data_IF_244494970776
#
_entry.id   IF_244494970776
#
_cell.length_a   1.000
_cell.length_b   1.000
_cell.length_c   1.000
_cell.angle_alpha   90.00
_cell.angle_beta   90.00
_cell.angle_gamma   90.00
#
_symmetry.space_group_name_H-M   'P 1'
#
loop_
_entity.id
_entity.type
_entity.pdbx_description
1 polymer ?
#
# COMPACT_ATOMS: atom_id res chain seq x y z
N UNK A 1 -14.57 -5.49 19.19
CA UNK A 1 -13.26 -5.74 18.74
C UNK A 1 -12.48 -4.50 20.14
N UNK A 2 -11.71 -4.78 20.49
CA UNK A 2 -10.63 -4.08 21.20
C UNK A 2 -10.49 -1.92 20.14
N UNK A 3 -10.52 -1.60 20.83
CA UNK A 3 -10.46 -0.28 19.93
C UNK A 3 -8.62 -0.14 19.71
N UNK A 4 -7.88 -1.07 20.54
CA UNK A 4 -6.37 -1.40 20.46
C UNK A 4 -6.11 -1.15 18.83
N UNK A 5 -7.58 -1.93 17.76
CA UNK A 5 -7.35 -2.99 16.73
C UNK A 5 -7.50 -1.79 15.31
N UNK A 6 -8.06 -0.77 15.82
CA UNK A 6 -8.08 0.27 14.78
C UNK A 6 -7.14 1.27 14.23
N UNK A 7 -7.17 1.24 12.88
CA UNK A 7 -6.01 2.79 12.12
C UNK A 7 -7.05 3.86 11.85
N UNK A 8 -6.56 4.67 12.52
CA UNK A 8 -7.04 6.02 12.43
C UNK A 8 -5.75 6.77 11.34
N UNK A 9 -6.70 7.62 10.60
CA UNK A 9 -5.83 8.13 9.36
C UNK A 9 -6.34 9.98 10.01
N UNK A 10 -5.12 10.99 10.48
CA UNK A 10 -5.13 11.72 10.81
C UNK A 10 -5.06 12.97 9.65
N UNK A 11 -6.86 13.28 9.08
CA UNK A 11 -6.36 13.91 8.05
C UNK A 11 -6.23 15.65 7.74
N UNK A 12 -5.09 16.12 7.13
CA UNK A 12 -5.09 17.89 7.57
C UNK A 12 -5.64 18.36 6.05
N UNK A 13 -6.46 19.06 6.40
CA UNK A 13 -6.91 19.41 4.83
C UNK A 13 -6.56 21.16 5.03
N UNK A 14 -6.45 21.67 3.88
CA UNK A 14 -6.07 23.03 3.42
C UNK A 14 -6.91 23.34 2.17
N UNK A 15 -7.88 24.51 2.21
CA UNK A 15 -8.94 24.86 1.05
C UNK A 15 -9.11 26.34 0.94
N UNK A 16 -9.40 26.20 -0.25
CA UNK A 16 -10.09 28.18 -0.54
C UNK A 16 -11.28 27.77 -0.84
N UNK A 17 -12.12 26.82 -0.86
CA UNK A 17 -13.47 26.79 -1.00
C UNK A 17 -14.41 27.50 0.16
N UNK A 18 -15.11 28.01 -0.31
CA UNK A 18 -15.91 29.07 0.67
C UNK A 18 -17.00 28.34 1.68
N UNK A 19 -17.56 27.09 1.00
CA UNK A 19 -17.86 26.07 1.19
C UNK A 19 -17.53 25.68 3.00
N UNK A 20 -16.56 25.54 3.07
CA UNK A 20 -15.80 24.81 4.23
C UNK A 20 -16.12 26.24 5.73
N UNK A 21 -15.87 25.55 6.87
CA UNK A 21 -16.33 26.78 7.93
C UNK A 21 -14.69 27.07 8.39
N UNK A 22 -14.10 26.50 7.72
CA UNK A 22 -12.54 26.74 8.40
C UNK A 22 -11.77 26.31 7.12
N UNK A 23 -10.39 27.35 6.94
CA UNK A 23 -9.85 26.85 5.93
C UNK A 23 -8.37 26.03 6.28
N UNK A 24 -8.68 26.33 7.47
CA UNK A 24 -7.76 24.57 7.87
C UNK A 24 -8.04 23.58 8.79
N UNK A 25 -8.31 22.95 8.86
CA UNK A 25 -8.95 21.90 9.90
C UNK A 25 -8.46 20.48 9.94
N UNK A 26 -8.19 19.70 11.38
CA UNK A 26 -7.69 18.22 11.32
C UNK A 26 -9.01 17.63 11.55
N UNK A 27 -9.09 16.16 11.34
CA UNK A 27 -9.88 15.21 11.45
C UNK A 27 -9.53 13.60 11.42
N UNK A 28 -9.82 12.78 12.37
CA UNK A 28 -9.58 11.67 12.34
C UNK A 28 -10.16 10.79 11.45
N UNK A 29 -9.93 10.11 10.94
CA UNK A 29 -11.24 8.81 9.63
C UNK A 29 -10.41 7.66 9.96
N UNK A 30 -11.20 6.49 10.41
CA UNK A 30 -10.98 5.10 10.17
C UNK A 30 -11.18 4.99 8.56
N UNK A 31 -10.68 3.81 8.06
CA UNK A 31 -10.91 2.92 6.50
C UNK A 31 -11.89 2.56 6.50
N UNK A 32 -13.04 2.47 7.11
CA UNK A 32 -13.94 2.24 6.96
C UNK A 32 -15.37 3.55 6.23
N UNK A 33 -14.99 4.46 6.93
CA UNK A 33 -15.51 5.70 6.95
C UNK A 33 -14.90 6.51 5.06
N UNK A 34 -13.73 6.06 4.77
CA UNK A 34 -13.46 6.02 3.57
C UNK A 34 -14.18 5.23 2.43
N UNK A 35 -14.25 3.54 2.87
CA UNK A 35 -15.64 2.69 2.24
C UNK A 35 -16.98 3.70 2.20
N UNK A 36 -17.38 3.94 2.92
CA UNK A 36 -18.78 4.58 3.15
C UNK A 36 -18.95 5.98 2.55
N UNK A 37 -17.43 6.84 2.37
CA UNK A 37 -17.31 7.67 1.31
C UNK A 37 -17.67 7.70 -0.05
N UNK A 38 -16.66 5.96 -0.55
CA UNK A 38 -17.00 5.58 -1.85
C UNK A 38 -18.33 5.07 -2.23
N UNK A 39 -18.98 4.26 -1.47
CA UNK A 39 -20.11 3.69 -1.71
C UNK A 39 -21.43 4.98 -2.21
N UNK A 40 -21.37 5.99 -1.10
CA UNK A 40 -22.22 6.82 -1.31
C UNK A 40 -22.00 7.98 -2.81
N UNK A 41 -20.34 8.07 -3.11
CA UNK A 41 -20.32 8.63 -4.45
C UNK A 41 -21.15 7.90 -5.65
N UNK A 42 -20.69 6.49 -5.54
CA UNK A 42 -20.97 5.29 -6.45
C UNK A 42 -22.84 5.04 -6.50
N UNK A 43 -23.39 5.16 -5.34
CA UNK A 43 -25.16 5.05 -5.47
C UNK A 43 -25.69 6.72 -5.55
N UNK A 44 -25.09 7.18 -5.70
CA UNK A 44 -24.88 9.09 -6.32
C UNK A 44 -25.94 8.75 -7.77
N UNK A 45 -27.13 8.82 -7.85
CA UNK A 45 -27.35 8.86 -9.24
C UNK A 45 -27.06 9.95 -10.22
N UNK A 46 -26.48 11.13 -9.24
CA UNK A 46 -26.63 12.73 -9.74
C UNK A 46 -24.52 12.41 -10.27
N UNK A 47 -24.21 11.45 -10.33
CA UNK A 47 -22.76 10.98 -10.64
C UNK A 47 -22.94 10.26 -11.50
N UNK A 48 -23.86 9.58 -12.06
CA UNK A 48 -24.11 8.65 -13.01
C UNK A 48 -22.96 9.03 -14.31
N UNK A 49 -22.06 8.00 -14.84
CA UNK A 49 -21.10 8.35 -15.58
C UNK A 49 -19.94 9.29 -15.43
N UNK A 50 -19.68 9.66 -14.24
CA UNK A 50 -18.29 9.90 -13.26
C UNK A 50 -17.40 8.78 -12.92
N UNK A 51 -16.15 9.32 -13.18
CA UNK A 51 -15.67 7.75 -12.41
C UNK A 51 -15.02 7.96 -11.69
N UNK A 52 -15.51 7.45 -10.31
CA UNK A 52 -15.23 7.47 -9.40
C UNK A 52 -13.93 6.70 -9.20
N UNK A 53 -12.91 7.20 -8.47
CA UNK A 53 -11.69 6.71 -7.50
C UNK A 53 -11.96 5.34 -6.91
N UNK A 54 -11.54 4.61 -6.97
CA UNK A 54 -11.18 3.12 -6.62
C UNK A 54 -11.24 3.22 -5.01
N UNK A 55 -11.95 2.47 -4.44
CA UNK A 55 -11.51 2.76 -2.56
C UNK A 55 -9.87 2.34 -2.66
N UNK A 56 -9.74 2.84 -1.33
CA UNK A 56 -7.97 2.55 -1.13
C UNK A 56 -7.92 0.95 -0.57
N UNK A 57 -6.85 0.14 -0.70
CA UNK A 57 -7.14 -0.96 0.12
C UNK A 57 -7.11 -0.82 1.68
N UNK A 58 -7.83 -2.03 2.11
CA UNK A 58 -7.94 -1.80 4.22
C UNK A 58 -6.18 -2.13 4.33
N UNK A 59 -5.39 -1.42 5.21
CA UNK A 59 -4.79 -1.25 5.74
C UNK A 59 -4.31 -2.86 6.61
N UNK A 60 -3.42 -3.38 6.21
CA UNK A 60 -3.12 -4.87 6.98
C UNK A 60 -1.45 -4.49 7.80
N UNK A 61 -1.73 -4.89 8.71
CA UNK A 61 -0.60 -4.56 10.00
C UNK A 61 -0.45 -6.09 11.31
N UNK A 62 -1.65 -7.09 10.35
CA UNK A 62 -1.62 -7.92 11.50
C UNK A 62 0.01 -8.69 11.52
N UNK A 63 0.41 -8.95 10.37
CA UNK A 63 1.99 -9.56 10.43
C UNK A 63 2.80 -9.04 11.14
N UNK A 64 2.89 -7.38 11.19
CA UNK A 64 4.01 -6.59 11.73
C UNK A 64 3.31 -6.98 13.68
N UNK A 65 2.24 -6.88 13.71
CA UNK A 65 1.88 -7.05 14.93
C UNK A 65 2.20 -8.10 15.92
N UNK A 66 2.07 -9.68 15.40
CA UNK A 66 2.34 -10.78 15.64
C UNK A 66 3.71 -10.62 15.32
N UNK A 67 4.44 -10.47 14.79
CA UNK A 67 6.01 -10.35 14.64
C UNK A 67 6.41 -9.46 15.90
N UNK A 68 6.01 -8.10 16.00
CA UNK A 68 5.89 -7.14 17.46
C UNK A 68 5.95 -8.09 18.79
N UNK A 69 4.81 -9.32 18.65
CA UNK A 69 4.32 -9.79 20.06
C UNK A 69 5.22 -10.90 20.20
N UNK A 70 5.87 -11.40 19.01
CA UNK A 70 6.47 -13.03 19.29
C UNK A 70 7.96 -12.59 19.75
N UNK A 71 8.50 -11.11 19.30
CA UNK A 71 10.07 -10.44 19.61
C UNK A 71 9.52 -9.94 21.24
N UNK A 72 8.64 -9.68 21.81
CA UNK A 72 8.86 -9.41 22.95
C UNK A 72 8.70 -10.79 24.12
N UNK A 73 8.31 -11.61 23.26
CA UNK A 73 8.06 -13.18 24.24
C UNK A 73 9.42 -13.96 24.41
N UNK A 74 10.20 -13.32 23.03
CA UNK A 74 11.14 -14.69 23.00
C UNK A 74 12.25 -13.34 23.45
N UNK A 75 11.98 -12.23 24.27
CA UNK A 75 13.24 -10.40 24.32
C UNK A 75 14.69 -11.30 25.42
N UNK A 76 14.19 -12.17 26.07
CA UNK A 76 15.28 -12.77 27.14
C UNK A 76 16.17 -13.96 26.57
N UNK A 77 15.91 -14.26 25.23
CA UNK A 77 16.62 -15.65 24.73
C UNK A 77 17.41 -14.75 23.83
N UNK A 78 17.52 -13.97 23.27
CA UNK A 78 18.09 -13.52 22.09
C UNK A 78 19.33 -12.33 22.37
N UNK A 79 20.84 -12.84 21.51
CA UNK A 79 21.73 -11.58 21.99
C UNK A 79 21.00 -10.20 21.09
N UNK A 80 21.21 -9.33 22.83
CA UNK A 80 21.44 -7.78 22.38
C UNK A 80 21.00 -6.86 21.10
N UNK A 81 22.40 -7.51 20.59
CA UNK A 81 22.47 -7.02 19.19
C UNK A 81 21.18 -7.68 17.85
N UNK A 82 21.40 -8.90 18.47
CA UNK A 82 19.85 -9.34 17.23
C UNK A 82 18.86 -9.07 17.50
N UNK A 83 18.27 -8.74 18.68
CA UNK A 83 16.76 -8.14 18.89
C UNK A 83 16.90 -6.76 18.54
N UNK A 84 17.92 -5.92 18.29
CA UNK A 84 18.05 -4.53 18.09
C UNK A 84 17.68 -4.73 16.61
N UNK A 85 18.77 -5.41 15.78
CA UNK A 85 18.51 -5.66 14.45
C UNK A 85 17.14 -6.30 14.07
N UNK A 86 16.83 -7.38 14.33
CA UNK A 86 15.19 -7.74 14.20
C UNK A 86 14.31 -6.52 14.75
N UNK A 87 14.19 -5.68 15.48
CA UNK A 87 13.70 -4.66 16.25
C UNK A 87 13.25 -3.63 15.23
N UNK A 88 14.33 -3.56 14.37
CA UNK A 88 14.87 -2.35 13.21
C UNK A 88 14.04 -2.40 12.15
N UNK A 89 14.20 -4.03 11.68
CA UNK A 89 13.88 -4.93 10.68
C UNK A 89 12.71 -4.39 10.23
N UNK A 90 11.64 -4.82 11.76
CA UNK A 90 10.71 -4.74 12.17
C UNK A 90 9.77 -3.70 11.57
N UNK A 91 10.11 -2.46 12.28
CA UNK A 91 10.03 -0.98 12.48
C UNK A 91 9.94 -0.49 11.03
N UNK A 92 11.40 -0.82 10.24
CA UNK A 92 11.15 -0.40 8.82
C UNK A 92 10.29 -1.41 7.99
N UNK A 93 9.78 -2.80 8.18
CA UNK A 93 8.74 -3.56 7.01
C UNK A 93 7.13 -2.36 7.77
N UNK A 94 6.74 -2.36 9.05
CA UNK A 94 6.12 -1.73 9.61
C UNK A 94 5.69 -0.12 8.62
N UNK A 95 6.65 0.54 8.86
CA UNK A 95 7.10 1.78 8.09
C UNK A 95 6.64 2.26 6.49
N UNK A 96 7.29 0.89 6.13
CA UNK A 96 7.07 0.97 4.90
C UNK A 96 5.19 0.60 4.34
N UNK A 97 4.85 0.07 4.98
CA UNK A 97 3.09 -0.46 4.60
C UNK A 97 2.49 0.24 5.53
N UNK A 98 2.64 1.15 6.44
CA UNK A 98 2.23 2.19 7.05
C UNK A 98 2.26 3.57 5.82
N UNK A 99 3.64 3.49 4.81
CA UNK A 99 3.34 4.90 3.68
C UNK A 99 2.98 4.59 2.63
N UNK A 100 3.16 3.06 2.28
CA UNK A 100 2.09 2.64 1.15
C UNK A 100 0.45 3.00 1.64
N UNK A 101 -0.19 2.91 2.39
CA UNK A 101 -1.13 2.85 3.15
C UNK A 101 -1.58 4.29 3.21
N UNK A 102 -0.66 5.06 3.56
CA UNK A 102 -1.20 6.43 4.00
C UNK A 102 -1.22 7.05 2.07
N UNK A 103 -0.42 6.99 1.51
CA UNK A 103 -0.18 7.13 -0.07
C UNK A 103 -1.64 7.19 -0.49
N UNK A 104 -1.83 5.59 -0.57
CA UNK A 104 -3.25 5.22 -0.98
C UNK A 104 -4.18 5.65 -0.64
N UNK A 105 -4.25 6.03 0.25
CA UNK A 105 -5.74 6.96 0.74
C UNK A 105 -5.53 8.53 0.72
N UNK A 106 -4.42 8.88 0.56
CA UNK A 106 -4.34 10.62 0.15
C UNK A 106 -4.81 10.38 -1.33
N UNK A 107 -4.12 9.51 -2.51
CA UNK A 107 -4.51 9.73 -3.33
C UNK A 107 -5.58 9.64 -3.82
N UNK A 108 -6.88 8.80 -3.14
CA UNK A 108 -8.34 8.94 -3.24
C UNK A 108 -8.39 9.88 -2.90
N UNK A 109 -7.96 10.39 -1.84
CA UNK A 109 -9.16 11.88 -1.20
C UNK A 109 -8.47 13.19 -2.17
N UNK A 110 -7.17 13.38 -2.71
CA UNK A 110 -6.84 14.07 -3.83
C UNK A 110 -7.31 13.90 -4.98
N UNK A 111 -8.21 12.90 -5.35
CA UNK A 111 -8.74 12.32 -6.68
C UNK A 111 -9.74 12.90 -6.41
N UNK A 112 -10.28 13.03 -5.56
CA UNK A 112 -11.81 13.74 -5.30
C UNK A 112 -11.93 14.63 -5.24
N UNK A 113 -10.85 15.62 -4.60
CA UNK A 113 -10.67 17.42 -4.74
C UNK A 113 -10.17 17.59 -6.00
N UNK A 114 -9.42 17.17 -6.04
CA UNK A 114 -9.59 17.66 -8.06
C UNK A 114 -10.49 17.46 -9.07
N UNK A 115 -11.36 16.75 -8.95
CA UNK A 115 -12.55 16.72 -9.52
C UNK A 115 -13.24 17.72 -9.27
N UNK A 116 -14.06 18.47 -10.71
CA UNK A 116 -14.83 19.56 -10.29
C UNK A 116 -15.78 19.53 -9.96
N UNK A 117 -16.61 18.28 -10.07
CA UNK A 117 -18.19 17.80 -9.07
C UNK A 117 -17.58 17.84 -7.63
N UNK A 118 -17.40 16.26 -7.74
CA UNK A 118 -17.19 15.86 -6.35
C UNK A 118 -16.28 16.43 -5.53
N UNK A 119 -15.68 17.57 -5.76
CA UNK A 119 -14.74 18.56 -4.88
C UNK A 119 -15.96 19.32 -3.84
N UNK A 120 -17.45 19.65 -4.40
CA UNK A 120 -18.24 20.13 -4.07
C UNK A 120 -19.59 19.33 -3.68
N UNK A 121 -19.11 18.02 -2.98
CA UNK A 121 -20.27 17.21 -2.44
C UNK A 121 -20.21 17.40 -1.09
N UNK A 122 -21.34 17.39 -0.57
CA UNK A 122 -21.67 17.65 0.84
C UNK A 122 -21.37 16.46 1.64
N UNK A 123 -21.33 15.21 1.11
CA UNK A 123 -20.76 13.85 1.87
C UNK A 123 -19.64 14.15 2.05
N UNK A 124 -18.36 14.47 1.00
CA UNK A 124 -17.14 15.27 1.06
C UNK A 124 -16.73 15.59 2.22
N UNK A 125 -17.15 16.87 2.14
CA UNK A 125 -16.98 17.98 3.11
C UNK A 125 -17.43 17.35 3.94
N UNK A 126 -18.32 17.03 3.90
CA UNK A 126 -18.89 16.56 6.29
C UNK A 126 -17.47 15.31 6.37
N UNK A 127 -17.15 14.74 5.37
CA UNK A 127 -16.01 13.60 5.70
C UNK A 127 -14.26 14.23 6.02
N UNK A 128 -14.41 15.57 5.33
CA UNK A 128 -12.88 16.36 5.55
C UNK A 128 -13.37 17.33 7.28
N UNK A 129 -14.18 17.58 7.37
CA UNK A 129 -14.54 18.90 8.33
C UNK A 129 -15.60 17.55 9.88
N UNK A 130 -16.41 17.18 9.81
CA UNK A 130 -16.52 16.84 10.97
C UNK A 130 -15.67 16.22 11.73
N UNK A 131 -15.35 16.76 13.20
CA UNK A 131 -14.69 16.77 13.96
C UNK A 131 -14.86 15.60 15.16
N UNK A 132 -16.05 15.16 14.95
CA UNK A 132 -16.24 13.65 15.97
C UNK A 132 -16.35 12.53 14.97
N UNK A 133 -16.34 11.72 15.43
CA UNK A 133 -16.35 10.35 14.62
C UNK A 133 -18.25 10.07 13.32
N UNK A 134 -17.64 9.66 12.31
CA UNK A 134 -18.71 9.42 11.37
C UNK A 134 -19.31 8.31 12.21
N UNK A 135 -20.76 7.94 12.81
CA UNK A 135 -20.78 6.60 13.27
C UNK A 135 -21.49 5.86 12.25
N UNK A 136 -20.90 5.64 11.45
CA UNK A 136 -21.17 4.58 10.18
C UNK A 136 -20.92 3.37 10.25
N UNK A 137 -22.84 3.50 10.46
CA UNK A 137 -23.08 1.84 10.60
C UNK A 137 -22.05 0.76 9.83
N UNK A 138 -21.19 0.04 10.23
CA UNK A 138 -20.54 -0.97 9.79
C UNK A 138 -21.51 -1.92 8.83
N UNK A 139 -21.20 -2.55 7.55
CA UNK A 139 -22.17 -3.22 6.96
C UNK A 139 -21.49 -4.51 7.35
N UNK A 140 -23.28 -5.22 7.82
CA UNK A 140 -22.63 -6.48 8.27
C UNK A 140 -22.44 -7.40 7.06
N UNK A 141 -21.25 -8.65 7.99
CA UNK A 141 -20.63 -9.30 6.65
C UNK A 141 -22.11 -10.24 5.44
N UNK A 142 -23.29 -9.96 6.00
CA UNK A 142 -24.20 -10.32 5.16
C UNK A 142 -23.93 -9.20 4.12
N UNK A 143 -24.93 -7.50 4.53
CA UNK A 143 -24.74 -7.08 4.17
C UNK A 143 -23.76 -6.94 2.66
N UNK A 144 -22.27 -6.87 3.37
CA UNK A 144 -21.08 -6.76 2.26
C UNK A 144 -21.23 -8.09 1.01
N UNK A 145 -21.56 -9.15 1.78
CA UNK A 145 -21.81 -10.23 0.87
C UNK A 145 -22.82 -10.00 -0.26
N UNK A 146 -23.95 -8.97 0.24
CA UNK A 146 -25.10 -9.30 -0.32
C UNK A 146 -24.48 -7.85 -1.66
N UNK A 147 -23.87 -7.15 -1.02
CA UNK A 147 -23.36 -6.15 -2.24
C UNK A 147 -22.37 -6.54 -2.74
N UNK A 148 -21.46 -7.98 -2.59
CA UNK A 148 -20.49 -8.34 -3.55
C UNK A 148 -21.04 -9.04 -4.45
N UNK A 149 -22.35 -9.87 -4.10
CA UNK A 149 -23.43 -10.56 -4.89
C UNK A 149 -24.13 -9.59 -6.02
N UNK A 150 -24.51 -8.61 -5.55
CA UNK A 150 -24.76 -7.94 -6.17
C UNK A 150 -23.68 -6.88 -7.50
N UNK A 151 -22.63 -6.77 -6.89
CA UNK A 151 -21.55 -6.12 -8.28
C UNK A 151 -21.31 -7.36 -8.86
N UNK A 152 -21.01 -8.34 -8.01
CA UNK A 152 -20.70 -9.77 -9.29
C UNK A 152 -22.47 -10.39 -9.84
N UNK A 153 -23.40 -9.93 -9.86
CA UNK A 153 -24.40 -9.81 -10.98
C UNK A 153 -24.36 -9.21 -11.55
N UNK A 154 -24.43 -7.74 -11.36
CA UNK A 154 -24.28 -6.37 -11.93
C UNK A 154 -22.87 -6.81 -12.93
N UNK A 155 -22.18 -7.45 -12.52
CA UNK A 155 -20.93 -7.82 -13.69
C UNK A 155 -20.70 -8.98 -14.45
N UNK A 156 -21.48 -9.83 -13.93
CA UNK A 156 -22.09 -10.92 -15.15
C UNK A 156 -23.26 -10.93 -15.39
N UNK A 157 -24.28 -10.04 -15.36
CA UNK A 157 -25.54 -9.32 -15.95
C UNK A 157 -24.27 -8.37 -17.54
N UNK A 158 -23.96 -7.91 -16.97
CA UNK A 158 -23.25 -6.73 -17.63
C UNK A 158 -22.37 -7.48 -18.50
N UNK A 159 -21.75 -8.30 -18.02
CA UNK A 159 -20.79 -9.48 -19.35
C UNK A 159 -21.54 -9.68 -20.54
N UNK A 160 -22.72 -10.57 -19.83
CA UNK A 160 -23.20 -11.39 -20.57
C UNK A 160 -24.33 -10.38 -21.67
N UNK A 161 -24.98 -9.61 -20.93
CA UNK A 161 -25.39 -8.28 -21.97
C UNK A 161 -24.40 -7.86 -22.68
N UNK A 162 -23.43 -7.18 -22.14
CA UNK A 162 -22.52 -6.54 -22.81
C UNK A 162 -21.58 -7.39 -23.93
N UNK A 163 -21.91 -8.52 -23.67
CA UNK A 163 -20.99 -9.26 -24.94
C UNK A 163 -21.99 -9.74 -26.10
N UNK A 164 -23.04 -9.67 -26.26
CA UNK A 164 -24.21 -9.50 -26.68
C UNK A 164 -24.63 -8.10 -27.46
N UNK A 165 -24.48 -7.05 -27.18
CA UNK A 165 -24.71 -5.79 -26.88
C UNK A 165 -23.66 -5.14 -27.15
N UNK A 166 -23.42 -5.31 -29.08
CA UNK A 166 -22.49 -4.17 -29.68
C UNK A 166 -22.70 -2.90 -29.82
N UNK A 167 -21.54 -2.16 -29.04
CA UNK A 167 -21.78 -0.72 -28.99
C UNK A 167 -22.07 -0.42 -30.02
N UNK A 168 -23.48 -0.13 -29.92
CA UNK A 168 -23.85 0.38 -31.37
C UNK A 168 -23.03 2.04 -31.89
N UNK A 169 -22.56 3.06 -30.87
CA UNK A 169 -21.71 4.05 -31.26
C UNK A 169 -20.04 3.52 -32.02
N UNK A 170 -19.64 4.26 -32.50
CA UNK A 170 -18.10 3.85 -33.21
C UNK A 170 -16.94 4.73 -32.13
N UNK A 171 -17.56 5.60 -32.01
CA UNK A 171 -16.31 6.09 -31.00
C UNK A 171 -16.32 5.18 -29.36
N UNK A 172 -17.65 5.14 -28.74
CA UNK A 172 -16.98 4.04 -27.65
C UNK A 172 -16.76 2.51 -27.94
N UNK A 173 -16.83 2.16 -28.92
CA UNK A 173 -16.51 0.65 -29.39
C UNK A 173 -14.87 1.18 -29.46
N UNK A 174 -13.89 2.35 -30.31
CA UNK A 174 -12.79 1.93 -30.34
C UNK A 174 -12.19 3.01 -29.08
N UNK A 175 -12.71 3.56 -28.34
CA UNK A 175 -12.20 3.94 -26.95
C UNK A 175 -12.34 2.92 -25.89
N UNK A 176 -13.01 1.83 -26.37
CA UNK A 176 -13.32 0.77 -25.15
C UNK A 176 -11.81 -0.28 -26.04
N UNK A 177 -11.56 -0.05 -27.14
CA UNK A 177 -10.37 -1.13 -27.43
C UNK A 177 -8.90 -0.24 -26.97
N UNK A 178 -8.71 0.85 -27.03
CA UNK A 178 -8.13 1.74 -26.71
C UNK A 178 -7.95 1.73 -25.19
N UNK A 179 -8.73 1.90 -24.57
CA UNK A 179 -8.72 1.73 -22.87
C UNK A 179 -8.14 -0.02 -22.44
N UNK A 180 -8.70 -0.90 -23.48
CA UNK A 180 -8.17 -2.12 -23.12
C UNK A 180 -6.48 -2.83 -23.40
N UNK A 181 -6.11 -2.24 -24.44
CA UNK A 181 -4.68 -1.96 -24.93
C UNK A 181 -3.79 -1.54 -23.85
N UNK A 182 -4.08 -0.17 -23.08
CA UNK A 182 -3.54 0.71 -22.65
C UNK A 182 -3.84 -0.14 -20.92
N UNK A 183 -4.61 -1.12 -20.72
CA UNK A 183 -4.95 -1.45 -19.40
C UNK A 183 -3.91 -2.83 -19.60
N UNK A 184 -3.76 -3.16 -20.78
CA UNK A 184 -3.09 -4.44 -20.61
C UNK A 184 -1.50 -3.70 -20.86
N UNK A 185 -1.12 -3.17 -21.08
CA UNK A 185 0.36 -2.55 -21.05
C UNK A 185 0.53 -1.95 -19.44
N UNK A 186 -0.33 -1.03 -18.94
CA UNK A 186 0.05 -1.21 -17.28
C UNK A 186 0.21 -1.73 -16.53
N UNK A 187 -0.84 -3.30 -16.87
CA UNK A 187 -0.49 -4.05 -16.32
C UNK A 187 0.77 -4.72 -16.19
N UNK A 188 1.37 -5.17 -17.25
CA UNK A 188 2.49 -5.86 -18.10
C UNK A 188 3.71 -4.75 -17.16
N UNK A 189 3.88 -3.57 -17.81
CA UNK A 189 4.62 -2.64 -16.82
C UNK A 189 4.82 -2.81 -15.37
N UNK A 190 3.49 -2.82 -14.68
CA UNK A 190 3.40 -3.09 -13.34
C UNK A 190 3.81 -4.43 -13.04
N UNK A 191 4.20 -5.47 -13.75
CA UNK A 191 4.23 -7.15 -13.01
C UNK A 191 5.95 -7.16 -13.59
N UNK A 192 6.76 -6.13 -14.49
CA UNK A 192 7.52 -6.04 -15.42
C UNK A 192 8.92 -5.54 -13.89
N UNK A 193 8.24 -4.04 -13.45
CA UNK A 193 8.03 -3.47 -12.51
C UNK A 193 8.65 -4.19 -11.10
N UNK A 194 8.05 -5.12 -10.30
CA UNK A 194 8.29 -6.06 -9.39
C UNK A 194 8.98 -7.23 -10.12
N UNK A 195 8.71 -7.93 -10.68
CA UNK A 195 9.73 -8.73 -11.00
C UNK A 195 11.05 -8.19 -10.92
N UNK A 196 11.61 -7.00 -11.57
CA UNK A 196 12.77 -5.98 -11.72
C UNK A 196 13.31 -5.92 -10.01
N UNK A 197 12.40 -5.45 -9.31
CA UNK A 197 12.52 -5.32 -7.74
C UNK A 197 13.17 -6.17 -7.16
N UNK A 198 12.30 -7.15 -7.31
CA UNK A 198 12.42 -8.37 -6.52
C UNK A 198 14.03 -9.28 -6.99
N UNK A 199 14.59 -9.06 -8.34
CA UNK A 199 15.44 -9.60 -9.02
C UNK A 199 16.76 -8.43 -8.43
N UNK A 200 17.00 -7.44 -8.38
CA UNK A 200 17.70 -6.95 -7.51
C UNK A 200 17.74 -6.73 -6.08
N UNK A 201 16.65 -7.22 -4.84
CA UNK A 201 16.80 -8.00 -3.71
C UNK A 201 17.72 -8.62 -3.81
N UNK A 202 17.14 -10.18 -4.76
CA UNK A 202 18.36 -11.54 -4.92
C UNK A 202 19.22 -11.03 -5.29
N UNK A 203 19.83 -10.03 -6.02
CA UNK A 203 21.24 -9.74 -6.56
C UNK A 203 22.06 -9.00 -4.75
N UNK A 204 21.34 -8.18 -4.49
CA UNK A 204 21.45 -7.99 -3.26
C UNK A 204 21.92 -8.65 -2.23
N UNK A 205 21.26 -10.01 -2.03
CA UNK A 205 21.30 -10.93 -1.50
C UNK A 205 22.38 -11.76 -1.57
N UNK A 206 22.42 -12.03 -3.01
CA UNK A 206 23.73 -12.90 -3.35
C UNK A 206 25.37 -12.00 -2.92
N UNK A 207 25.29 -10.51 -3.27
CA UNK A 207 26.14 -10.17 -3.10
C UNK A 207 26.80 -9.89 -1.96
N UNK A 208 25.94 -10.00 -0.82
CA UNK A 208 26.29 -9.59 0.70
C UNK A 208 26.73 -10.74 0.89
N UNK A 209 25.94 -12.48 0.27
CA UNK A 209 26.72 -13.80 1.14
C UNK A 209 28.23 -13.50 0.56
N UNK A 210 28.61 -13.34 -0.77
CA UNK A 210 30.16 -13.67 -1.29
C UNK A 210 30.88 -12.40 -0.27
N UNK A 211 30.81 -11.54 0.27
CA UNK A 211 30.88 -10.18 1.26
C UNK A 211 31.29 -11.04 2.18
N UNK A 212 30.70 -11.78 3.03
CA UNK A 212 30.41 -12.61 4.44
C UNK A 212 31.19 -13.92 4.22
N UNK A 213 31.27 -14.50 2.77
CA UNK A 213 32.09 -15.44 2.84
C UNK A 213 33.59 -14.96 2.67
N UNK A 214 34.20 -13.86 2.00
CA UNK A 214 35.31 -13.53 1.85
C UNK A 214 35.83 -12.75 3.25
N UNK A 215 35.27 -12.74 3.50
CA UNK A 215 35.28 -11.84 5.37
C UNK A 215 35.64 -13.10 6.17
N UNK A 216 35.08 -13.92 5.88
CA UNK A 216 35.43 -15.11 6.68
C UNK A 216 37.05 -15.99 6.32
N UNK A 217 37.09 -15.54 4.84
CA UNK A 217 38.37 -16.09 4.15
C UNK A 217 39.66 -15.03 4.40
N UNK A 218 39.74 -13.67 5.19
CA UNK A 218 40.30 -12.92 4.81
C UNK A 218 41.29 -13.16 6.10
N UNK A 219 40.88 -13.75 7.39
CA UNK A 219 41.37 -14.22 8.40
C UNK A 219 42.50 -15.28 8.61
N UNK A 220 41.79 -16.32 7.64
CA UNK A 220 42.31 -17.48 7.20
C UNK A 220 43.73 -17.17 6.99
N UNK A 221 43.70 -16.31 5.60
CA UNK A 221 45.03 -16.24 5.16
C UNK A 221 45.97 -15.63 5.55
N UNK A 222 45.37 -14.18 6.28
CA UNK A 222 46.59 -13.53 7.56
C UNK A 222 46.79 -14.11 8.64
N UNK A 223 46.36 -15.27 8.65
CA UNK A 223 46.90 -16.85 9.59
C UNK A 223 47.61 -17.86 8.90
N UNK A 224 48.41 -17.64 7.38
CA UNK A 224 49.14 -18.37 7.16
C UNK A 224 50.01 -17.93 6.44
N UNK A 225 50.45 -16.44 6.38
CA UNK A 225 51.69 -15.60 6.09
C UNK A 225 52.08 -14.65 7.59
N UNK A 226 52.38 -15.02 8.56
CA UNK A 226 53.02 -14.33 9.65
C UNK A 226 54.42 -13.94 8.58
N UNK A 227 54.33 -12.68 9.19
CA UNK A 227 55.70 -11.71 8.23
C UNK A 227 56.80 -12.02 8.69
N UNK A 228 57.52 -12.94 9.55
CA UNK A 228 58.15 -13.97 9.86
C UNK A 228 58.64 -14.80 8.46
N UNK A 229 57.68 -15.16 8.19
CA UNK A 229 57.81 -16.76 6.81
C UNK A 229 58.38 -16.06 5.50
N UNK A 230 57.62 -14.96 5.79
CA UNK A 230 58.14 -13.97 4.08
C UNK A 230 59.45 -13.37 4.42
N UNK A 231 59.93 -12.97 5.61
CA UNK A 231 61.07 -12.29 5.84
C UNK A 231 62.25 -13.73 5.75
N UNK A 232 61.63 -15.01 5.99
CA UNK A 232 62.63 -16.11 5.93
C UNK A 232 62.12 -16.43 4.30
N UNK A 233 62.08 -16.25 3.49
CA UNK A 233 61.61 -16.60 2.24
C UNK A 233 62.64 -15.41 1.38
N UNK A 234 62.71 -14.40 1.48
CA UNK A 234 63.20 -13.46 1.14
C UNK A 234 64.67 -12.54 1.69
N UNK A 235 64.96 -13.58 2.95
CA UNK A 235 66.77 -13.79 3.10
C UNK A 235 67.10 -14.65 2.61
N UNK A 236 66.50 -15.89 2.65
CA UNK A 236 66.91 -17.10 2.26
C UNK A 236 68.07 -17.69 1.02
N UNK A 237 68.05 -16.51 0.09
CA UNK A 237 68.67 -16.05 -1.05
C UNK A 237 70.01 -15.63 -0.60
N UNK A 238 70.93 -16.14 0.06
CA UNK A 238 72.34 -15.71 -0.42
C UNK A 238 73.54 -17.03 0.23
#
# INVERSE_FOLDING_TARGET
MSDKDRVLFKIHTKTTLPDFKQNECDVQRMHEEFVWLHDRLVENDAYAGLIVPPVPPKPDFDASRAKLQRLGENEGNLPVDDLRKMKAELEAEYLATFKKTVAMHEVFLQRLASHPTFKHDHGFRVFLEFEEELNVRNKTRKEKAVDFLKSVSKSADETLWLNNQRDNDVFFRDEKCILAVYHSAIKDATVAADLASKCRKTNANTLLQIELALSNLIPKECNITSETELVGLLFKKK
#
